data_IF_115032031866
#
_entry.id   IF_115032031866
#
_cell.length_a   1.000
_cell.length_b   1.000
_cell.length_c   1.000
_cell.angle_alpha   90.00
_cell.angle_beta   90.00
_cell.angle_gamma   90.00
#
_symmetry.space_group_name_H-M   'P 1'
#
loop_
_entity.id
_entity.type
_entity.pdbx_description
1 polymer ?
#
# COMPACT_ATOMS: atom_id res chain seq x y z
N UNK A 1 -14.96 20.91 3.37
CA UNK A 1 -14.73 19.76 3.98
C UNK A 1 -14.79 20.38 5.38
N UNK A 2 -15.21 19.33 6.19
CA UNK A 2 -15.02 20.11 7.59
C UNK A 2 -13.42 19.57 8.12
N UNK A 3 -12.87 20.14 8.50
CA UNK A 3 -11.53 20.64 8.74
C UNK A 3 -11.02 19.13 9.80
N UNK A 4 -12.30 18.65 10.45
CA UNK A 4 -12.03 17.35 11.11
C UNK A 4 -11.37 16.34 11.00
N UNK A 5 -12.19 16.09 9.17
CA UNK A 5 -11.92 14.92 8.17
C UNK A 5 -10.42 14.64 7.52
N UNK A 6 -10.30 16.31 7.64
CA UNK A 6 -8.66 16.94 6.90
C UNK A 6 -7.72 16.14 7.86
N UNK A 7 -8.13 16.55 9.27
CA UNK A 7 -7.30 16.13 10.55
C UNK A 7 -6.77 14.83 11.08
N UNK A 8 -8.19 14.06 10.84
CA UNK A 8 -8.49 12.61 10.51
C UNK A 8 -7.59 11.85 9.73
N UNK A 9 -8.07 12.24 8.50
CA UNK A 9 -6.99 11.67 7.39
C UNK A 9 -5.90 11.96 7.33
N UNK A 10 -5.18 12.87 7.60
CA UNK A 10 -3.39 12.87 8.15
C UNK A 10 -3.33 12.13 8.76
N UNK A 11 -4.06 11.80 10.38
CA UNK A 11 -3.38 11.30 11.49
C UNK A 11 -2.96 10.02 11.10
N UNK A 12 -4.64 8.99 10.62
CA UNK A 12 -4.61 8.01 9.98
C UNK A 12 -4.17 7.48 9.43
N UNK A 13 -3.38 7.87 7.89
CA UNK A 13 -1.97 8.21 7.59
C UNK A 13 -0.90 8.24 7.86
N UNK A 14 -0.17 9.08 8.63
CA UNK A 14 0.45 9.11 9.07
C UNK A 14 0.70 8.00 10.52
N UNK A 15 0.03 7.60 10.77
CA UNK A 15 0.12 6.51 11.88
C UNK A 15 0.27 5.46 11.15
N UNK A 16 -0.51 4.73 9.83
CA UNK A 16 -0.32 3.85 9.49
C UNK A 16 1.38 3.30 8.71
N UNK A 17 1.80 4.68 8.14
CA UNK A 17 3.06 4.90 7.38
C UNK A 17 3.65 4.48 8.54
N UNK A 18 3.81 5.02 9.97
CA UNK A 18 4.93 4.50 11.12
C UNK A 18 4.36 3.00 11.28
N UNK A 19 3.21 2.99 11.63
CA UNK A 19 3.34 1.61 12.40
C UNK A 19 4.03 0.64 10.67
N UNK A 20 3.42 1.15 9.60
CA UNK A 20 4.23 0.33 8.47
C UNK A 20 5.83 0.45 8.23
N UNK A 21 6.33 1.69 8.41
CA UNK A 21 8.23 1.55 8.57
C UNK A 21 8.21 1.10 9.63
N UNK A 22 7.75 1.06 10.74
CA UNK A 22 8.74 -0.02 12.05
C UNK A 22 8.35 -1.52 11.66
N UNK A 23 7.30 -1.98 11.19
CA UNK A 23 7.43 -3.36 10.70
C UNK A 23 8.05 -3.62 9.41
N UNK A 24 8.62 -2.88 8.68
CA UNK A 24 9.21 -3.58 7.53
C UNK A 24 10.99 -2.72 7.24
N UNK A 25 11.00 -2.02 8.31
CA UNK A 25 12.41 -1.82 8.75
C UNK A 25 13.43 -2.74 9.39
N UNK A 26 14.21 -3.29 8.94
CA UNK A 26 15.00 -4.68 8.64
C UNK A 26 14.36 -5.99 7.77
N UNK A 27 13.63 -5.89 7.15
CA UNK A 27 13.69 -7.23 6.06
C UNK A 27 14.82 -7.33 5.58
N UNK A 28 15.16 -8.33 4.74
CA UNK A 28 16.29 -8.76 4.00
C UNK A 28 15.56 -8.89 2.58
N UNK A 29 16.17 -7.06 2.13
CA UNK A 29 15.76 -7.09 0.70
C UNK A 29 16.89 -7.18 0.15
N UNK A 30 18.44 -7.61 0.75
CA UNK A 30 19.49 -7.91 -0.13
C UNK A 30 19.71 -8.75 -0.96
N UNK A 31 18.65 -9.62 -1.27
CA UNK A 31 19.03 -10.93 -1.65
C UNK A 31 18.10 -10.74 -2.68
N UNK A 32 18.15 -10.88 -3.99
CA UNK A 32 17.73 -11.20 -5.51
C UNK A 32 16.07 -11.50 -5.55
N UNK A 33 16.42 -12.87 -4.35
CA UNK A 33 14.94 -13.77 -4.28
C UNK A 33 14.17 -13.21 -3.37
N UNK A 34 14.89 -12.08 -1.95
CA UNK A 34 13.74 -11.38 -1.13
C UNK A 34 13.38 -10.57 -2.15
N UNK A 35 13.49 -9.88 -2.81
CA UNK A 35 13.53 -8.20 -3.63
C UNK A 35 12.17 -8.43 -4.63
N UNK A 36 12.65 -9.75 -5.54
CA UNK A 36 11.54 -9.94 -6.45
C UNK A 36 10.56 -10.93 -6.23
N UNK A 37 11.26 -12.08 -5.38
CA UNK A 37 9.90 -13.12 -5.45
C UNK A 37 9.42 -13.11 -4.03
N UNK A 38 9.78 -12.11 -2.90
CA UNK A 38 8.95 -12.17 -2.06
C UNK A 38 9.47 -13.09 -0.62
N UNK A 39 10.60 -13.75 -0.62
CA UNK A 39 10.84 -15.18 -0.40
C UNK A 39 9.76 -16.39 -0.53
N UNK A 40 9.65 -16.33 -2.01
CA UNK A 40 8.84 -17.25 -2.22
C UNK A 40 7.21 -17.73 -1.46
N UNK A 41 7.18 -16.66 -0.47
CA UNK A 41 5.68 -17.07 -0.03
C UNK A 41 4.59 -16.07 0.06
N UNK A 42 4.63 -15.35 -1.57
CA UNK A 42 3.27 -14.89 -1.84
C UNK A 42 1.65 -15.95 -2.22
N UNK A 43 1.57 -15.51 -1.49
CA UNK A 43 -0.67 -16.53 -1.41
C UNK A 43 -0.80 -15.72 -2.49
N UNK A 44 -1.58 -16.73 -2.80
CA UNK A 44 -2.51 -16.51 -4.29
C UNK A 44 -3.49 -15.29 -3.96
N UNK A 45 -4.07 -15.15 -3.23
CA UNK A 45 -4.83 -13.81 -3.03
C UNK A 45 -3.77 -12.52 -2.42
N UNK A 46 -3.08 -12.42 -2.46
CA UNK A 46 -2.06 -11.21 -2.39
C UNK A 46 -1.56 -10.79 -3.62
N UNK A 47 -1.18 -11.70 -4.46
CA UNK A 47 -1.16 -11.70 -5.81
C UNK A 47 -1.66 -10.61 -6.82
N UNK A 48 -3.31 -11.49 -6.55
CA UNK A 48 -4.35 -11.04 -6.71
C UNK A 48 -4.82 -9.42 -6.75
N UNK A 49 -4.92 -9.33 -5.45
CA UNK A 49 -4.88 -8.42 -4.91
C UNK A 49 -3.84 -7.24 -5.42
N UNK A 50 -2.75 -7.22 -5.63
CA UNK A 50 -1.67 -6.30 -5.81
C UNK A 50 -1.79 -5.80 -7.46
N UNK A 51 -2.81 -7.08 -8.28
CA UNK A 51 -2.52 -6.59 -9.66
C UNK A 51 -4.45 -5.98 -9.72
N UNK A 52 -5.13 -6.36 -8.66
CA UNK A 52 -5.94 -5.18 -8.48
C UNK A 52 -6.05 -3.97 -8.62
N UNK A 53 -5.28 -3.45 -7.43
CA UNK A 53 -4.46 -2.15 -6.69
C UNK A 53 -4.17 -1.37 -7.96
N UNK A 54 -3.00 -2.10 -8.20
CA UNK A 54 -2.45 -1.51 -9.45
C UNK A 54 -3.04 -0.97 -10.70
N UNK A 55 -4.22 -1.78 -10.73
CA UNK A 55 -5.48 -1.38 -11.89
C UNK A 55 -5.72 0.01 -11.88
N UNK A 56 -5.97 0.48 -10.35
CA UNK A 56 -6.70 1.35 -9.54
C UNK A 56 -6.44 3.08 -9.52
N UNK A 57 -6.44 3.65 -10.57
CA UNK A 57 -5.90 4.72 -10.52
C UNK A 57 -6.99 5.93 -10.17
N UNK A 58 -6.52 7.42 -9.38
CA UNK A 58 -7.22 7.99 -8.98
C UNK A 58 -7.95 8.86 -10.41
N UNK A 59 -6.64 8.57 -11.61
CA UNK A 59 -7.54 9.20 -12.64
C UNK A 59 -8.75 8.48 -13.08
N UNK A 60 -8.61 7.32 -13.23
CA UNK A 60 -9.76 6.17 -13.55
C UNK A 60 -11.19 6.72 -12.63
N UNK A 61 -10.84 7.04 -11.49
CA UNK A 61 -11.86 7.39 -10.72
C UNK A 61 -12.82 8.79 -10.82
N UNK A 62 -11.60 9.77 -10.96
CA UNK A 62 -11.96 10.99 -11.85
C UNK A 62 -12.95 10.89 -12.92
N UNK A 63 -12.18 10.03 -13.84
CA UNK A 63 -12.96 9.97 -14.96
C UNK A 63 -13.71 9.02 -15.06
N UNK A 64 -14.29 8.10 -14.22
CA UNK A 64 -15.74 7.40 -14.11
C UNK A 64 -16.99 8.11 -13.61
N UNK A 65 -16.52 8.87 -12.85
CA UNK A 65 -17.19 9.81 -11.88
C UNK A 65 -17.94 11.41 -12.80
N UNK A 66 -17.58 11.02 -14.00
CA UNK A 66 -18.41 12.71 -15.33
C UNK A 66 -19.17 12.09 -15.55
#
# INVERSE_FOLDING_TARGET
MDSMVIIFFVLFSAFVGIVTYMKTRGGELDTSDGYFLGGRNLTSKVIAGSLLLTNLSAVSFVGMSA
#
